data_IF_818712074098
#
_entry.id   IF_818712074098
#
_cell.length_a   1.000
_cell.length_b   1.000
_cell.length_c   1.000
_cell.angle_alpha   90.00
_cell.angle_beta   90.00
_cell.angle_gamma   90.00
#
_symmetry.space_group_name_H-M   'P 1'
#
loop_
_entity.id
_entity.type
_entity.pdbx_description
1 polymer ?
#
# COMPACT_ATOMS: atom_id res chain seq x y z
N UNK A 1 -23.79 0.91 -9.58
CA UNK A 1 -23.13 -0.30 -9.29
C UNK A 1 -21.99 -0.19 -7.63
N UNK A 2 -22.21 -1.39 -7.27
CA UNK A 2 -21.84 -1.70 -5.87
C UNK A 2 -19.96 -1.23 -6.13
N UNK A 3 -19.53 -0.40 -5.57
CA UNK A 3 -17.80 -0.66 -5.40
C UNK A 3 -16.95 -1.96 -4.91
N UNK A 4 -16.19 -2.64 -5.98
CA UNK A 4 -15.78 -3.73 -5.15
C UNK A 4 -14.38 -3.12 -3.95
N UNK A 5 -14.59 -2.19 -3.77
CA UNK A 5 -13.37 -1.81 -2.99
C UNK A 5 -14.21 -1.42 -1.28
N UNK A 6 -13.58 -0.91 -0.65
CA UNK A 6 -13.98 -0.22 0.72
C UNK A 6 -13.40 0.99 0.02
N UNK A 7 -14.59 1.88 0.08
CA UNK A 7 -13.80 2.95 -0.04
C UNK A 7 -14.04 4.37 1.25
N UNK A 8 -14.63 4.38 2.39
CA UNK A 8 -13.96 4.68 3.20
C UNK A 8 -12.70 4.03 4.14
N UNK A 9 -11.49 3.94 3.37
CA UNK A 9 -10.42 3.99 3.68
C UNK A 9 -9.48 5.39 3.18
N UNK A 10 -8.41 4.88 3.88
CA UNK A 10 -6.81 5.67 3.11
C UNK A 10 -6.23 4.50 1.69
N UNK A 11 -6.10 5.35 0.83
CA UNK A 11 -5.03 4.10 0.14
C UNK A 11 -3.85 5.30 -0.20
N UNK A 12 -2.78 5.06 -0.25
CA UNK A 12 -1.60 5.74 -0.55
C UNK A 12 -1.56 5.74 -1.86
N UNK A 13 -1.55 6.99 -2.76
CA UNK A 13 -1.69 7.16 -3.99
C UNK A 13 -0.55 7.71 -4.68
N UNK A 14 0.63 8.01 -4.13
CA UNK A 14 2.08 8.70 -4.37
C UNK A 14 3.00 8.47 -3.12
N UNK A 15 4.65 8.30 -3.47
CA UNK A 15 5.58 9.03 -3.02
C UNK A 15 5.43 10.60 -2.75
N UNK A 16 5.53 10.75 -1.42
CA UNK A 16 5.55 12.72 -1.28
C UNK A 16 6.40 13.28 -1.62
N UNK A 17 7.71 12.65 -2.56
CA UNK A 17 8.76 13.42 -3.26
C UNK A 17 8.18 13.30 -4.90
N UNK A 18 7.16 12.77 -5.14
CA UNK A 18 6.88 12.49 -6.67
C UNK A 18 5.67 13.60 -7.19
N UNK A 19 4.76 13.81 -5.80
CA UNK A 19 4.09 15.42 -5.88
C UNK A 19 4.91 16.49 -5.85
N UNK A 20 4.97 17.24 -7.03
CA UNK A 20 5.61 18.68 -7.34
C UNK A 20 4.22 19.38 -7.41
N UNK A 21 4.81 20.96 -8.09
CA UNK A 21 3.63 21.47 -8.27
C UNK A 21 3.51 21.64 -10.06
N UNK A 22 3.01 20.27 -9.71
CA UNK A 22 2.01 19.76 -11.23
C UNK A 22 1.41 19.01 -11.22
N UNK A 23 0.46 18.87 -12.21
CA UNK A 23 -0.48 18.33 -12.42
C UNK A 23 -0.19 16.59 -12.27
N UNK A 24 -0.45 15.58 -10.93
CA UNK A 24 0.08 13.94 -11.02
C UNK A 24 -1.12 13.59 -11.38
N UNK A 25 -1.70 12.83 -12.31
CA UNK A 25 -2.81 11.97 -12.13
C UNK A 25 -2.69 10.56 -12.14
N UNK A 26 -3.77 10.34 -11.40
CA UNK A 26 -3.43 8.54 -10.95
C UNK A 26 -4.89 8.00 -11.00
N UNK A 27 -5.30 6.97 -11.44
CA UNK A 27 -6.49 6.19 -11.25
C UNK A 27 -6.79 5.36 -9.36
N UNK A 28 -7.09 5.36 -8.83
CA UNK A 28 -7.77 4.19 -7.21
C UNK A 28 -8.62 3.98 -7.13
N UNK A 29 -9.06 3.19 -6.62
CA UNK A 29 -10.28 2.05 -6.94
C UNK A 29 -11.74 2.68 -7.80
N UNK A 30 -10.86 2.61 -9.44
CA UNK A 30 -11.68 3.30 -10.13
C UNK A 30 -11.95 4.33 -10.34
N UNK A 31 -11.27 5.28 -10.05
CA UNK A 31 -11.41 6.73 -9.98
C UNK A 31 -10.14 7.18 -10.43
N UNK A 32 -10.56 8.29 -11.26
CA UNK A 32 -9.32 8.93 -11.71
C UNK A 32 -9.19 10.62 -11.19
N UNK A 33 -8.28 10.55 -10.16
CA UNK A 33 -7.72 11.83 -9.87
C UNK A 33 -6.53 12.46 -10.04
N UNK A 34 -6.44 13.69 -9.79
CA UNK A 34 -5.76 14.52 -10.40
C UNK A 34 -4.96 15.16 -8.69
N UNK A 35 -3.45 14.89 -8.54
CA UNK A 35 -3.02 15.45 -7.24
C UNK A 35 -1.80 16.42 -7.69
N UNK A 36 -1.97 18.09 -7.25
CA UNK A 36 -0.75 18.49 -7.01
C UNK A 36 -0.29 19.23 -5.99
N UNK A 37 0.74 19.46 -5.67
CA UNK A 37 1.43 20.68 -4.28
C UNK A 37 1.10 21.50 -4.90
N UNK A 38 0.82 22.29 -3.41
CA UNK A 38 0.20 24.10 -3.88
C UNK A 38 1.38 24.36 -3.69
N UNK A 39 1.15 25.58 -3.56
CA UNK A 39 2.87 26.43 -3.40
C UNK A 39 3.11 27.20 -1.47
N UNK A 40 2.11 26.53 -0.79
CA UNK A 40 2.47 26.70 0.76
C UNK A 40 2.99 25.15 0.97
N UNK A 41 3.12 24.05 0.79
CA UNK A 41 3.37 22.87 0.45
C UNK A 41 2.47 21.67 0.68
N UNK A 42 1.21 22.17 0.98
CA UNK A 42 -0.01 21.31 0.84
C UNK A 42 -0.16 20.37 -0.27
N UNK A 43 -0.58 19.17 -0.54
CA UNK A 43 -0.80 18.69 -1.20
C UNK A 43 -2.56 18.64 -1.77
N UNK A 44 -2.88 19.01 -2.42
CA UNK A 44 -4.59 18.46 -2.98
C UNK A 44 -4.79 17.48 -4.00
N UNK A 45 -6.02 17.13 -4.13
CA UNK A 45 -6.49 15.93 -4.73
C UNK A 45 -7.81 16.26 -5.17
N UNK A 46 -8.25 16.43 -6.41
CA UNK A 46 -9.23 16.86 -6.94
C UNK A 46 -9.70 15.63 -7.90
N UNK A 47 -11.39 15.14 -8.47
CA UNK A 47 -11.79 14.43 -9.65
C UNK A 47 -11.15 15.04 -10.69
N UNK A 48 -10.04 14.14 -11.58
CA UNK A 48 -9.60 14.00 -12.43
C UNK A 48 -10.63 14.30 -13.59
N UNK A 49 -11.73 15.30 -14.15
CA UNK A 49 -12.67 15.41 -14.76
C UNK A 49 -13.64 17.04 -14.84
N UNK A 50 -13.32 17.31 -15.80
CA UNK A 50 -13.80 18.58 -15.33
C UNK A 50 -15.21 18.38 -15.26
N UNK A 51 -15.90 19.56 -14.77
CA UNK A 51 -17.30 19.87 -14.52
C UNK A 51 -18.23 19.77 -15.71
N UNK A 52 -17.76 20.87 -16.56
CA UNK A 52 -18.49 21.11 -18.40
C UNK A 52 -18.57 19.72 -18.76
N UNK A 53 -17.23 19.84 -19.10
CA UNK A 53 -17.53 18.28 -20.27
C UNK A 53 -16.52 17.41 -20.17
N UNK A 54 -16.32 16.78 -18.64
CA UNK A 54 -15.74 15.30 -18.62
C UNK A 54 -14.19 15.44 -18.97
N UNK A 55 -13.50 16.30 -19.55
CA UNK A 55 -12.36 16.46 -20.45
C UNK A 55 -11.20 16.09 -18.93
N UNK A 56 -10.52 15.35 -18.74
CA UNK A 56 -9.62 15.40 -17.51
C UNK A 56 -8.69 16.58 -17.24
N UNK A 57 -8.93 17.28 -16.07
CA UNK A 57 -8.00 18.33 -15.46
C UNK A 57 -6.15 18.14 -15.30
N UNK A 58 -5.92 16.98 -15.64
CA UNK A 58 -5.33 16.56 -15.72
C UNK A 58 -4.09 16.71 -17.19
N UNK A 59 -5.14 17.02 -18.20
CA UNK A 59 -4.92 18.01 -19.37
C UNK A 59 -4.84 19.16 -19.55
N UNK A 60 -5.02 19.77 -18.30
CA UNK A 60 -5.23 21.08 -18.37
C UNK A 60 -3.36 21.55 -17.76
N UNK A 61 -3.48 22.83 -17.23
CA UNK A 61 -2.44 23.46 -16.64
C UNK A 61 -2.22 23.86 -14.69
N UNK A 62 -1.38 24.22 -14.04
CA UNK A 62 -1.52 24.82 -13.14
C UNK A 62 -1.67 26.40 -13.25
N UNK A 63 -2.64 27.24 -12.80
CA UNK A 63 -2.15 28.82 -12.82
C UNK A 63 -2.39 29.14 -11.53
N UNK A 64 -0.92 28.93 -10.23
CA UNK A 64 -0.61 29.35 -9.21
C UNK A 64 -1.36 27.99 -8.96
N UNK A 65 -2.27 28.03 -7.93
CA UNK A 65 -2.52 26.83 -7.21
C UNK A 65 -4.30 26.30 -7.41
N UNK A 66 -4.30 26.89 -8.58
CA UNK A 66 -5.53 26.91 -9.53
C UNK A 66 -5.26 26.14 -10.57
N UNK A 67 -6.23 25.01 -10.80
CA UNK A 67 -6.32 23.81 -11.84
C UNK A 67 -6.88 24.74 -13.14
N UNK A 68 -6.59 25.14 -14.06
CA UNK A 68 -7.39 25.30 -15.50
C UNK A 68 -7.52 24.61 -16.49
N UNK A 69 -8.69 24.05 -16.57
CA UNK A 69 -9.21 22.93 -17.62
C UNK A 69 -8.48 23.62 -19.46
N UNK A 70 -7.74 22.54 -19.42
CA UNK A 70 -7.20 22.66 -21.11
C UNK A 70 -8.21 22.96 -21.90
N UNK A 71 -9.49 22.44 -22.15
CA UNK A 71 -10.01 22.53 -23.29
C UNK A 71 -11.41 23.88 -23.27
N UNK A 72 -11.93 24.55 -22.16
CA UNK A 72 -12.55 25.77 -22.39
C UNK A 72 -11.51 26.80 -21.38
N UNK A 73 -10.65 26.38 -20.41
CA UNK A 73 -10.39 27.16 -19.14
C UNK A 73 -10.72 27.39 -17.98
N UNK A 74 -11.96 26.78 -17.72
CA UNK A 74 -12.24 26.55 -16.55
C UNK A 74 -11.18 26.79 -15.51
N UNK A 75 -12.03 27.25 -14.74
CA UNK A 75 -10.55 27.58 -13.08
C UNK A 75 -11.18 26.65 -11.96
N UNK A 76 -10.76 25.70 -11.46
CA UNK A 76 -10.85 24.81 -10.36
C UNK A 76 -9.98 25.36 -8.81
N UNK A 77 -10.34 25.75 -7.90
CA UNK A 77 -9.49 25.80 -6.54
C UNK A 77 -8.98 24.55 -5.95
N UNK A 78 -8.28 24.51 -4.79
CA UNK A 78 -8.08 23.59 -4.42
C UNK A 78 -9.19 22.65 -3.48
N UNK A 79 -10.08 23.11 -3.39
CA UNK A 79 -11.26 22.62 -2.61
C UNK A 79 -12.66 22.49 -4.18
N UNK A 80 -11.67 22.20 -5.24
CA UNK A 80 -12.98 21.84 -6.64
C UNK A 80 -13.90 22.81 -6.50
N UNK A 81 -13.75 24.23 -5.86
CA UNK A 81 -15.05 25.15 -6.54
C UNK A 81 -14.43 25.75 -7.99
N UNK A 82 -15.55 25.71 -8.87
CA UNK A 82 -15.03 26.79 -9.73
C UNK A 82 -15.00 28.15 -9.65
N UNK A 83 -13.85 28.71 -10.26
CA UNK A 83 -13.52 30.36 -9.58
C UNK A 83 -13.71 31.42 -10.83
N UNK A 84 -13.60 30.78 -12.19
CA UNK A 84 -13.66 30.91 -13.01
C UNK A 84 -14.19 30.54 -14.39
N UNK A 85 -15.04 31.30 -14.90
CA UNK A 85 -15.55 30.60 -16.62
C UNK A 85 -15.52 31.47 -17.81
N UNK A 86 -14.72 31.27 -18.83
CA UNK A 86 -14.53 32.03 -19.60
C UNK A 86 -16.03 32.76 -20.65
N UNK A 87 -15.95 33.82 -20.51
CA UNK A 87 -17.73 35.07 -21.53
C UNK A 87 -18.57 34.63 -20.93
N UNK A 88 -18.19 35.18 -19.38
CA UNK A 88 -19.49 34.86 -18.36
C UNK A 88 -19.01 35.52 -17.45
N UNK A 89 -20.14 36.53 -16.48
CA UNK A 89 -19.38 36.65 -15.03
C UNK A 89 -20.45 36.38 -14.02
N UNK A 90 -20.76 35.27 -14.38
CA UNK A 90 -21.52 34.56 -13.10
C UNK A 90 -21.40 33.28 -13.32
N UNK A 91 -20.27 32.52 -12.03
CA UNK A 91 -20.04 30.97 -11.68
C UNK A 91 -21.46 30.65 -11.44
N UNK A 92 -22.00 29.71 -12.28
CA UNK A 92 -22.74 28.63 -11.49
C UNK A 92 -22.51 27.99 -9.96
N UNK A 93 -22.66 27.87 -8.97
CA UNK A 93 -22.85 27.52 -7.65
C UNK A 93 -22.37 26.27 -7.38
N UNK A 94 -23.12 25.52 -8.22
CA UNK A 94 -23.07 23.66 -8.77
C UNK A 94 -21.56 23.52 -9.18
N UNK A 95 -20.93 24.17 -10.56
CA UNK A 95 -19.90 24.04 -11.13
C UNK A 95 -18.67 24.21 -9.73
N UNK A 96 -18.69 22.60 -9.45
CA UNK A 96 -17.56 22.00 -8.41
C UNK A 96 -17.37 20.31 -9.07
N UNK A 97 -15.99 20.30 -8.56
CA UNK A 97 -15.52 18.62 -8.91
C UNK A 97 -15.20 18.64 -7.51
N UNK A 98 -15.20 16.75 -7.53
CA UNK A 98 -14.95 16.34 -5.85
C UNK A 98 -13.47 16.58 -5.82
N UNK A 99 -13.24 17.10 -4.43
CA UNK A 99 -12.02 16.74 -3.87
C UNK A 99 -11.85 15.93 -2.54
N UNK A 100 -10.68 15.37 -2.24
CA UNK A 100 -10.65 14.08 -1.57
C UNK A 100 -9.81 14.78 -0.47
N UNK A 101 -10.34 14.32 0.86
CA UNK A 101 -9.09 14.42 1.72
C UNK A 101 -7.75 13.89 1.50
N UNK A 102 -6.71 14.61 2.24
CA UNK A 102 -5.55 14.15 1.92
C UNK A 102 -4.85 14.32 3.29
N UNK A 103 -3.40 13.50 3.47
CA UNK A 103 -3.14 12.83 4.43
C UNK A 103 -1.58 12.88 3.87
N UNK A 104 -0.60 13.89 4.74
CA UNK A 104 0.75 13.60 3.85
C UNK A 104 1.62 12.93 5.45
N UNK A 105 2.21 11.14 5.30
CA UNK A 105 2.35 10.76 6.18
C UNK A 105 3.21 9.84 5.71
N UNK A 106 4.74 9.24 6.77
CA UNK A 106 4.93 8.24 6.56
C UNK A 106 5.72 8.07 5.06
N UNK A 107 6.42 9.30 4.26
CA UNK A 107 6.58 9.91 2.81
C UNK A 107 5.47 9.16 1.91
N UNK A 108 4.40 9.01 2.54
CA UNK A 108 3.28 8.79 1.18
C UNK A 108 2.10 9.91 1.29
N UNK A 109 1.47 10.22 0.05
CA UNK A 109 0.26 11.13 0.33
C UNK A 109 -0.41 9.80 0.17
N UNK A 110 -1.71 9.68 1.13
CA UNK A 110 -2.76 9.13 1.88
C UNK A 110 -4.12 9.76 0.96
N UNK A 111 -5.06 9.63 -0.04
CA UNK A 111 -6.48 10.06 -0.20
C UNK A 111 -7.55 8.99 0.47
N UNK A 112 -8.29 9.84 0.79
CA UNK A 112 -9.42 9.27 1.52
C UNK A 112 -10.55 8.82 0.32
N UNK A 113 -10.90 7.62 -0.07
CA UNK A 113 -11.73 7.80 -1.56
C UNK A 113 -13.17 7.47 -1.17
N UNK A 114 -13.57 7.44 0.03
CA UNK A 114 -15.26 7.54 0.42
C UNK A 114 -15.76 8.89 0.90
N UNK A 115 -16.50 8.81 1.97
CA UNK A 115 -17.56 9.88 2.64
C UNK A 115 -16.70 10.56 3.38
N UNK A 116 -16.25 11.95 2.92
CA UNK A 116 -15.27 12.97 3.31
C UNK A 116 -15.52 13.07 4.91
N UNK A 117 -16.70 12.99 5.41
CA UNK A 117 -17.41 13.33 6.96
C UNK A 117 -16.44 11.50 7.90
N UNK A 118 -16.27 11.31 7.05
CA UNK A 118 -15.37 10.04 7.79
C UNK A 118 -13.81 9.81 7.91
N UNK A 119 -13.30 10.57 7.08
CA UNK A 119 -11.92 10.90 6.52
C UNK A 119 -11.45 10.71 8.50
N UNK A 120 -10.79 10.08 9.08
CA UNK A 120 -10.00 10.47 10.20
C UNK A 120 -8.56 9.97 10.03
N UNK A 121 -7.95 11.01 10.04
CA UNK A 121 -6.01 11.12 10.10
C UNK A 121 -6.06 10.27 10.78
N UNK A 122 -6.43 9.77 12.12
CA UNK A 122 -5.71 8.66 12.70
C UNK A 122 -5.73 7.25 12.12
N UNK A 123 -6.77 6.73 11.28
CA UNK A 123 -7.24 5.71 10.37
C UNK A 123 -6.18 5.41 9.67
N UNK A 124 -5.46 6.64 8.99
CA UNK A 124 -3.83 6.26 8.24
C UNK A 124 -2.82 5.22 9.17
N UNK A 125 -2.68 3.79 8.28
CA UNK A 125 -1.66 2.72 8.60
C UNK A 125 -0.70 3.40 9.48
N UNK A 126 -0.31 2.13 10.08
CA UNK A 126 1.02 3.06 10.73
C UNK A 126 2.39 2.40 10.03
N UNK A 127 3.37 3.09 9.38
CA UNK A 127 4.32 2.68 9.03
C UNK A 127 5.61 3.79 9.27
N UNK A 128 5.24 4.22 10.74
CA UNK A 128 6.56 5.11 10.83
C UNK A 128 8.07 5.01 10.83
N UNK A 129 8.43 3.75 10.54
CA UNK A 129 9.84 3.31 10.50
C UNK A 129 10.21 3.65 8.86
N UNK A 130 9.21 4.37 8.41
CA UNK A 130 9.30 4.79 6.66
C UNK A 130 10.36 6.56 7.24
N UNK A 131 10.04 7.21 7.78
CA UNK A 131 10.09 8.54 8.64
C UNK A 131 10.51 8.72 9.81
N UNK A 132 11.19 7.82 10.61
CA UNK A 132 11.79 8.12 11.96
C UNK A 132 13.16 7.16 11.65
N UNK A 133 13.78 8.60 12.40
CA UNK A 133 15.40 8.55 12.27
C UNK A 133 16.36 7.51 13.03
N UNK A 134 15.94 6.92 13.44
CA UNK A 134 16.37 5.69 14.04
C UNK A 134 16.44 5.03 13.08
N UNK A 135 15.74 4.90 11.33
CA UNK A 135 15.75 3.59 10.75
C UNK A 135 16.53 4.05 9.49
N UNK A 136 16.64 2.92 8.92
CA UNK A 136 17.18 3.92 7.14
C UNK A 136 16.28 2.59 6.42
N UNK A 137 15.88 3.47 5.67
CA UNK A 137 15.64 2.70 3.84
C UNK A 137 14.77 3.20 2.72
N UNK A 138 14.55 2.43 1.73
CA UNK A 138 14.18 2.97 0.67
C UNK A 138 12.82 2.13 -0.38
N UNK A 139 12.24 2.59 -0.62
CA UNK A 139 11.30 1.80 -2.07
C UNK A 139 11.20 2.08 -3.15
N UNK A 140 10.40 1.27 -3.99
CA UNK A 140 9.65 1.70 -5.22
C UNK A 140 8.27 1.47 -5.30
N UNK A 141 7.83 1.81 -6.13
CA UNK A 141 6.26 1.57 -6.67
C UNK A 141 6.32 0.58 -7.89
N UNK A 142 5.66 -0.32 -7.86
CA UNK A 142 5.15 -1.48 -9.00
C UNK A 142 4.17 -1.12 -9.12
N UNK A 143 3.24 -0.97 -10.36
CA UNK A 143 2.44 -1.66 -11.26
C UNK A 143 2.04 -2.53 -12.00
N UNK A 144 1.34 -3.44 -11.17
CA UNK A 144 1.13 -4.75 -10.58
C UNK A 144 -0.43 -4.98 -11.71
N UNK A 145 -0.31 -6.34 -12.59
CA UNK A 145 -1.63 -5.94 -13.48
C UNK A 145 -2.34 -7.40 -12.98
N UNK A 146 -2.82 -7.48 -11.76
CA UNK A 146 -3.87 -8.01 -10.73
C UNK A 146 -4.59 -7.62 -9.69
N UNK A 147 -5.41 -7.98 -9.36
CA UNK A 147 -6.37 -7.62 -7.95
C UNK A 147 -5.09 -8.15 -7.18
N UNK A 148 -5.20 -6.05 -6.31
CA UNK A 148 -4.98 -5.82 -5.33
C UNK A 148 -4.54 -7.07 -4.09
N UNK A 149 -5.43 -7.80 -3.65
CA UNK A 149 -5.93 -8.80 -3.16
C UNK A 149 -5.14 -9.94 -3.57
N UNK A 150 -4.92 -9.90 -4.40
CA UNK A 150 -3.62 -11.23 -4.91
C UNK A 150 -2.25 -11.06 -4.13
N UNK A 151 -1.92 -9.64 -3.85
CA UNK A 151 -0.90 -9.09 -3.47
C UNK A 151 -1.18 -9.27 -2.06
N UNK A 152 -1.92 -9.22 -1.70
CA UNK A 152 -2.42 -8.97 -0.08
C UNK A 152 -2.06 -10.61 0.24
N UNK A 153 -2.76 -11.85 -0.49
CA UNK A 153 -2.70 -13.00 -0.63
C UNK A 153 -0.85 -13.32 -0.38
N UNK A 154 -0.32 -12.82 -1.56
CA UNK A 154 1.51 -13.47 -1.40
C UNK A 154 1.87 -13.24 -0.03
N UNK A 155 1.44 -11.71 0.10
CA UNK A 155 2.35 -11.29 1.14
C UNK A 155 1.56 -11.87 2.45
N UNK A 156 0.57 -12.20 2.77
CA UNK A 156 -0.08 -12.88 4.07
C UNK A 156 0.37 -14.55 4.31
N UNK A 157 1.17 -14.88 2.90
CA UNK A 157 1.81 -16.71 3.19
C UNK A 157 3.24 -15.95 2.50
N UNK A 158 4.51 -15.93 3.24
CA UNK A 158 6.01 -16.34 2.77
C UNK A 158 6.50 -17.67 2.46
N UNK A 159 5.17 -18.89 2.81
CA UNK A 159 5.88 -20.23 2.14
C UNK A 159 5.90 -19.93 1.01
N UNK A 160 5.99 -19.33 0.16
CA UNK A 160 6.12 -19.03 -1.22
C UNK A 160 7.69 -18.74 -1.59
N UNK A 161 7.98 -18.02 -0.32
CA UNK A 161 9.66 -17.69 -0.50
C UNK A 161 10.30 -19.00 -0.88
N UNK A 162 10.51 -19.92 -0.60
CA UNK A 162 11.01 -21.42 -0.66
C UNK A 162 11.10 -21.55 -1.93
N UNK A 163 9.99 -21.68 -2.76
CA UNK A 163 9.90 -21.73 -4.14
C UNK A 163 9.81 -20.54 -4.80
N UNK A 164 9.70 -19.58 -4.90
CA UNK A 164 9.92 -18.13 -6.27
C UNK A 164 11.02 -17.71 -5.79
N UNK A 165 11.42 -17.09 -4.43
CA UNK A 165 12.71 -16.88 -4.04
C UNK A 165 13.96 -17.73 -3.38
N UNK A 166 14.00 -19.10 -3.86
CA UNK A 166 15.13 -20.05 -3.35
C UNK A 166 16.44 -19.71 -4.17
N UNK A 167 16.90 -18.54 -4.77
CA UNK A 167 17.94 -18.27 -4.88
C UNK A 167 19.21 -17.08 -4.11
N UNK A 168 17.73 -16.63 -3.37
CA UNK A 168 17.58 -14.94 -3.29
C UNK A 168 17.75 -15.08 -1.05
N UNK A 169 16.34 -14.73 -0.75
CA UNK A 169 15.80 -15.10 0.75
C UNK A 169 15.13 -16.31 0.88
N UNK A 170 15.13 -17.17 0.50
CA UNK A 170 14.05 -18.44 0.72
C UNK A 170 15.13 -19.16 1.31
N UNK A 171 14.42 -20.27 1.79
CA UNK A 171 15.19 -21.68 2.68
C UNK A 171 14.15 -22.75 2.69
N UNK A 172 14.51 -23.92 2.96
CA UNK A 172 13.15 -25.06 2.99
C UNK A 172 12.79 -24.81 4.40
N UNK A 173 13.28 -24.00 5.44
CA UNK A 173 13.02 -23.71 7.26
C UNK A 173 11.36 -22.59 7.02
N UNK A 174 11.38 -22.01 5.94
CA UNK A 174 10.44 -21.36 6.03
C UNK A 174 9.02 -21.96 5.84
N UNK A 175 9.54 -23.11 4.33
CA UNK A 175 8.17 -23.98 4.75
C UNK A 175 7.43 -24.88 5.45
N UNK A 176 8.36 -25.19 6.12
CA UNK A 176 8.64 -26.55 7.38
C UNK A 176 7.92 -25.49 8.28
N UNK A 177 8.29 -24.37 8.99
CA UNK A 177 8.10 -23.38 10.32
C UNK A 177 6.89 -23.68 10.85
N UNK A 178 6.26 -24.01 11.83
CA UNK A 178 4.80 -23.80 12.44
C UNK A 178 4.66 -22.12 12.07
N UNK A 179 3.26 -21.68 11.97
CA UNK A 179 3.32 -20.14 12.55
C UNK A 179 1.60 -20.04 13.05
N UNK A 180 1.61 -19.08 13.05
CA UNK A 180 -0.28 -18.44 14.42
C UNK A 180 -0.52 -17.70 13.52
N UNK A 181 -1.85 -18.10 13.29
CA UNK A 181 -2.58 -16.52 12.86
C UNK A 181 -3.64 -15.77 13.60
N UNK A 182 -3.62 -14.75 13.79
CA UNK A 182 -4.22 -13.91 15.36
C UNK A 182 -5.48 -12.63 14.25
N UNK A 183 -6.31 -11.95 14.08
CA UNK A 183 -7.53 -11.58 13.82
C UNK A 183 -7.91 -10.33 15.03
N UNK A 184 -8.34 -9.38 14.04
CA UNK A 184 -9.02 -7.80 14.56
C UNK A 184 -10.14 -7.98 14.29
N UNK A 185 -10.97 -7.00 14.29
CA UNK A 185 -11.55 -6.02 13.37
C UNK A 185 -11.31 -5.52 11.94
N UNK A 186 -10.06 -4.73 12.35
CA UNK A 186 -9.47 -4.65 10.31
C UNK A 186 -7.85 -4.81 10.65
N UNK A 187 -7.70 -6.16 11.33
CA UNK A 187 -6.05 -6.35 11.10
C UNK A 187 -6.26 -7.45 11.55
N UNK A 188 -4.78 -8.40 10.71
CA UNK A 188 -4.41 -10.21 10.59
C UNK A 188 -2.99 -9.94 11.05
N UNK A 189 -2.50 -11.27 12.06
CA UNK A 189 -1.34 -10.83 12.23
C UNK A 189 -0.68 -12.50 11.88
N UNK A 190 0.05 -12.45 11.22
CA UNK A 190 0.95 -14.49 10.76
C UNK A 190 2.26 -14.01 11.60
N UNK A 191 2.19 -15.02 12.59
CA UNK A 191 3.33 -15.09 13.15
C UNK A 191 4.48 -16.62 13.12
N UNK A 192 5.50 -16.35 12.44
CA UNK A 192 6.15 -17.72 12.16
C UNK A 192 7.79 -16.99 12.65
N UNK A 193 8.58 -18.09 13.65
CA UNK A 193 9.83 -18.50 14.12
C UNK A 193 10.68 -19.52 13.21
N UNK A 194 11.82 -19.62 13.37
CA UNK A 194 12.61 -20.28 12.60
C UNK A 194 14.14 -20.30 13.68
N UNK A 195 13.94 -21.29 14.44
CA UNK A 195 14.69 -21.27 15.91
C UNK A 195 16.09 -22.25 15.39
N UNK A 196 17.22 -21.58 15.72
CA UNK A 196 18.39 -22.57 15.61
C UNK A 196 18.74 -22.62 14.20
N UNK A 197 18.65 -22.10 12.92
CA UNK A 197 18.86 -22.26 11.66
C UNK A 197 19.92 -22.08 11.17
N UNK A 198 20.54 -21.96 9.94
CA UNK A 198 21.73 -21.42 9.62
C UNK A 198 21.01 -20.22 8.83
N UNK A 199 21.95 -19.19 8.82
CA UNK A 199 21.42 -17.78 8.59
C UNK A 199 21.63 -17.65 6.98
N UNK A 200 20.27 -17.25 6.56
CA UNK A 200 20.25 -17.32 4.81
C UNK A 200 21.57 -15.93 4.68
N UNK A 201 21.89 -16.39 2.72
CA UNK A 201 22.54 -15.22 2.75
C UNK A 201 22.46 -13.93 3.05
N UNK A 202 21.62 -12.96 2.87
CA UNK A 202 21.17 -12.01 2.84
C UNK A 202 21.63 -11.55 4.46
N UNK A 203 20.59 -12.30 5.43
CA UNK A 203 20.55 -12.05 6.79
C UNK A 203 22.20 -12.31 7.55
N UNK A 204 22.76 -13.34 6.96
CA UNK A 204 24.09 -13.85 7.52
C UNK A 204 25.47 -12.55 7.19
N UNK A 205 24.93 -11.67 6.08
CA UNK A 205 25.51 -10.66 5.74
C UNK A 205 25.20 -9.18 6.67
N UNK A 206 24.36 -9.37 6.77
CA UNK A 206 24.01 -8.09 7.99
C UNK A 206 23.88 -8.28 9.56
N UNK A 207 23.57 -9.80 9.82
CA UNK A 207 24.55 -9.59 10.83
C UNK A 207 25.53 -9.70 11.91
N UNK A 208 26.73 -10.37 10.52
CA UNK A 208 27.94 -10.35 10.56
C UNK A 208 28.24 -10.71 11.95
N UNK A 209 27.58 -12.15 12.63
CA UNK A 209 27.86 -12.75 13.51
C UNK A 209 28.05 -14.45 13.05
N UNK A 210 28.82 -15.34 13.76
CA UNK A 210 28.87 -16.86 13.39
C UNK A 210 27.90 -17.17 13.90
N UNK A 211 27.52 -18.58 13.65
CA UNK A 211 26.51 -19.81 14.47
C UNK A 211 25.20 -19.22 13.61
N UNK A 212 24.31 -20.64 14.60
CA UNK A 212 23.08 -20.52 14.20
C UNK A 212 21.89 -19.23 14.42
N UNK A 213 21.25 -18.79 13.74
CA UNK A 213 20.31 -17.90 14.40
C UNK A 213 18.83 -18.40 14.51
N UNK A 214 18.13 -17.46 15.46
CA UNK A 214 16.69 -17.63 15.70
C UNK A 214 16.09 -16.05 14.71
N UNK A 215 15.27 -16.38 13.57
CA UNK A 215 14.59 -15.88 12.34
C UNK A 215 13.21 -15.60 12.64
N UNK A 216 12.87 -14.19 12.73
CA UNK A 216 11.07 -14.33 12.76
C UNK A 216 10.39 -13.83 11.22
N UNK A 217 9.74 -13.94 10.95
CA UNK A 217 8.61 -13.45 10.11
C UNK A 217 7.59 -12.64 10.61
N UNK A 218 7.15 -11.75 11.19
CA UNK A 218 6.19 -10.91 11.69
C UNK A 218 5.10 -10.27 10.22
N UNK A 219 3.47 -10.88 10.45
CA UNK A 219 3.25 -10.52 9.12
C UNK A 219 1.92 -9.47 9.79
N UNK A 220 1.86 -8.53 9.37
CA UNK A 220 0.50 -7.64 10.21
C UNK A 220 0.22 -6.74 8.84
N UNK A 221 -1.20 -7.60 8.75
CA UNK A 221 -2.15 -6.79 7.40
C UNK A 221 -3.19 -5.81 8.37
N UNK A 222 -3.50 -4.32 7.80
CA UNK A 222 -3.96 -3.58 8.04
C UNK A 222 -4.70 -3.11 6.70
N UNK A 223 -6.71 -3.48 6.72
CA UNK A 223 -6.88 -3.43 6.05
C UNK A 223 -7.16 -1.64 5.28
N UNK A 224 -7.50 -1.80 4.10
CA UNK A 224 -7.89 -2.39 2.97
C UNK A 224 -6.66 -2.93 2.10
N UNK A 225 -5.35 -2.63 2.26
CA UNK A 225 -4.42 -3.23 2.15
C UNK A 225 -2.60 -2.61 2.51
N UNK A 226 -2.84 -2.62 3.36
CA UNK A 226 -1.44 -2.81 4.13
C UNK A 226 -1.13 -3.67 4.59
N UNK A 227 0.40 -4.23 4.42
CA UNK A 227 1.37 -5.26 5.25
C UNK A 227 2.38 -4.79 5.59
N UNK A 228 2.57 -4.92 6.43
CA UNK A 228 4.10 -4.47 7.19
C UNK A 228 4.23 -5.79 7.97
N UNK A 229 5.69 -6.18 7.28
CA UNK A 229 6.00 -7.32 7.52
C UNK A 229 7.60 -6.66 8.49
N UNK A 230 7.36 -7.41 9.58
CA UNK A 230 8.77 -7.55 11.09
C UNK A 230 9.63 -8.60 10.72
N UNK A 231 10.58 -8.35 10.29
CA UNK A 231 11.48 -9.49 9.85
C UNK A 231 12.91 -9.15 10.21
N UNK A 232 13.68 -10.54 10.83
CA UNK A 232 15.28 -10.22 11.64
C UNK A 232 15.70 -11.55 12.06
N UNK A 233 16.59 -11.33 12.25
CA UNK A 233 17.52 -12.57 12.92
C UNK A 233 18.25 -11.82 14.01
N UNK A 234 19.16 -12.63 15.18
CA UNK A 234 19.67 -12.75 16.16
C UNK A 234 20.41 -14.05 16.43
N UNK A 235 21.22 -13.71 16.96
CA UNK A 235 21.96 -15.28 17.23
C UNK A 235 21.47 -16.05 18.31
N UNK A 236 21.48 -17.47 17.95
CA UNK A 236 20.14 -18.24 18.84
C UNK A 236 20.51 -18.42 19.87
N UNK A 237 19.43 -18.50 20.38
CA UNK A 237 19.40 -18.79 22.46
C UNK A 237 19.59 -17.48 22.88
N UNK A 238 19.70 -16.32 22.46
CA UNK A 238 19.79 -14.78 22.81
C UNK A 238 18.65 -14.15 23.59
N UNK A 239 17.18 -14.56 23.06
CA UNK A 239 15.93 -14.08 23.82
C UNK A 239 15.21 -13.59 22.96
N UNK A 240 15.43 -13.54 21.24
CA UNK A 240 14.82 -13.05 20.63
C UNK A 240 13.20 -13.50 20.53
N UNK A 241 12.77 -14.88 20.20
CA UNK A 241 11.61 -14.95 20.48
C UNK A 241 10.78 -14.88 21.67
N UNK A 242 11.73 -14.36 22.69
CA UNK A 242 11.01 -13.70 24.36
C UNK A 242 10.92 -12.61 24.08
N UNK A 243 11.10 -11.98 22.52
CA UNK A 243 11.51 -10.43 22.70
C UNK A 243 12.82 -9.84 22.47
N UNK A 244 13.76 -10.08 23.28
CA UNK A 244 14.63 -9.16 23.37
C UNK A 244 15.86 -9.56 22.06
N UNK A 245 15.58 -8.61 20.98
CA UNK A 245 16.24 -8.42 19.85
C UNK A 245 17.91 -7.67 19.78
N UNK A 246 17.96 -7.48 21.24
CA UNK A 246 19.21 -6.42 21.07
C UNK A 246 20.32 -6.82 20.37
N UNK A 247 20.62 -8.09 20.30
CA UNK A 247 22.13 -8.97 19.57
C UNK A 247 21.33 -9.01 17.96
N UNK A 248 20.28 -8.50 17.77
CA UNK A 248 20.08 -9.09 16.20
C UNK A 248 20.21 -7.77 15.13
N UNK A 249 19.59 -7.75 13.83
CA UNK A 249 18.99 -6.87 13.24
C UNK A 249 17.85 -6.90 12.61
N UNK A 250 17.38 -6.16 12.48
CA UNK A 250 15.72 -6.09 12.09
C UNK A 250 15.25 -5.17 11.40
N UNK A 251 15.05 -5.37 10.26
CA UNK A 251 14.24 -4.74 9.29
C UNK A 251 12.55 -4.97 9.45
N UNK A 252 11.48 -4.07 8.67
CA UNK A 252 10.27 -4.09 8.14
C UNK A 252 10.54 -3.82 6.40
N UNK A 253 9.53 -4.81 6.32
CA UNK A 253 9.43 -4.56 4.64
C UNK A 253 7.64 -3.93 4.90
N UNK A 254 7.67 -2.87 4.20
CA UNK A 254 6.41 -1.93 4.55
C UNK A 254 5.28 -2.12 3.27
N UNK A 255 4.60 -2.15 2.81
CA UNK A 255 4.28 -2.51 1.57
C UNK A 255 2.62 -1.97 2.19
N UNK A 256 2.20 -1.13 0.95
CA UNK A 256 0.64 -0.88 0.90
C UNK A 256 0.26 -1.01 -0.59
N UNK A 257 -0.95 -1.71 -0.89
CA UNK A 257 -1.28 -2.36 -2.44
C UNK A 257 -2.44 -1.05 -2.09
N UNK A 258 -2.99 -0.06 -3.65
CA UNK A 258 -3.84 0.35 -3.49
C UNK A 258 -4.06 0.17 -5.07
N UNK A 259 -5.83 -0.43 -5.02
CA UNK A 259 -6.24 -0.30 -6.39
C UNK A 259 -6.21 0.27 -7.62
N UNK A 260 -5.73 -0.03 -8.48
CA UNK A 260 -6.22 0.78 -9.57
C UNK A 260 -7.83 0.54 -10.47
N UNK A 261 -7.94 -0.64 -10.62
CA UNK A 261 -9.17 -1.37 -11.36
C UNK A 261 -9.44 -2.51 -10.82
N UNK A 262 -10.12 -3.51 -11.06
CA UNK A 262 -10.13 -4.41 -10.60
C UNK A 262 -9.29 -5.48 -10.75
N UNK A 263 -8.63 -5.37 -11.26
CA UNK A 263 -7.21 -6.70 -12.40
C UNK A 263 -5.85 -5.58 -12.50
N UNK A 264 -5.58 -4.25 -11.93
CA UNK A 264 -4.91 -3.69 -12.07
C UNK A 264 -3.92 -2.95 -10.62
N UNK A 265 -2.99 -2.98 -9.69
CA UNK A 265 -3.08 -1.78 -8.11
C UNK A 265 -1.51 -1.14 -8.20
N UNK A 266 -1.77 -0.50 -7.91
CA UNK A 266 -0.41 0.29 -7.34
C UNK A 266 0.26 -0.54 -5.87
N UNK A 267 1.20 -0.73 -6.04
CA UNK A 267 2.06 -1.76 -5.06
C UNK A 267 2.65 -0.58 -4.88
N UNK A 268 3.20 -0.08 -3.56
CA UNK A 268 4.05 0.35 -2.94
C UNK A 268 4.86 0.16 -1.88
N UNK A 269 5.92 -0.23 -2.05
CA UNK A 269 6.89 -1.01 -1.16
C UNK A 269 8.05 -0.28 -0.62
N UNK A 270 8.58 -0.29 0.44
CA UNK A 270 10.31 0.10 1.25
C UNK A 270 10.40 -0.92 2.29
N UNK A 271 11.59 -0.97 2.55
CA UNK A 271 12.61 -1.89 3.22
C UNK A 271 13.31 -1.09 3.87
N UNK A 272 13.25 -0.47 5.29
CA UNK A 272 13.81 -0.60 6.51
C UNK A 272 14.56 -1.35 7.48
N UNK A 273 15.88 -0.12 8.01
CA UNK A 273 16.27 -1.00 9.15
C UNK A 273 16.98 -0.46 10.27
N UNK A 274 16.86 -1.08 11.16
CA UNK A 274 17.47 -0.55 12.52
C UNK A 274 19.04 -0.70 12.58
N UNK A 275 20.09 -1.48 12.20
CA UNK A 275 21.59 -1.72 11.67
C UNK A 275 21.96 -0.87 10.38
N UNK A 276 23.10 -0.25 10.74
CA UNK A 276 24.20 0.09 9.33
C UNK A 276 23.07 1.59 8.68
N UNK A 277 22.56 2.28 9.53
CA UNK A 277 21.63 3.18 9.17
C UNK A 277 21.70 4.44 8.43
N UNK A 278 23.63 4.77 8.90
CA UNK A 278 24.24 6.09 8.23
C UNK A 278 24.87 5.27 6.75
N UNK A 279 24.59 4.14 6.47
CA UNK A 279 25.40 3.57 5.13
C UNK A 279 24.24 3.60 4.06
N UNK A 280 24.51 4.91 3.08
CA UNK A 280 23.11 4.70 2.01
C UNK A 280 23.36 4.01 0.76
N UNK A 281 25.13 3.39 0.51
CA UNK A 281 24.98 2.38 -0.24
C UNK A 281 24.18 1.10 -0.02
N UNK A 282 24.37 0.74 1.51
CA UNK A 282 23.96 -0.50 1.55
C UNK A 282 22.26 -0.21 1.51
N UNK A 283 21.91 0.80 1.82
CA UNK A 283 20.64 1.51 1.78
C UNK A 283 20.01 0.71 -0.19
N UNK A 284 20.47 1.29 -0.96
CA UNK A 284 20.15 1.14 -2.79
C UNK A 284 20.50 -0.11 -2.87
N UNK A 285 21.52 -0.87 -2.34
CA UNK A 285 21.96 -2.24 -2.61
C UNK A 285 20.60 -3.21 -1.68
N UNK A 286 20.10 -2.63 -1.17
CA UNK A 286 19.25 -3.64 -0.39
C UNK A 286 17.73 -3.19 -1.30
N UNK A 287 17.37 -1.78 -1.88
CA UNK A 287 16.26 -1.62 -2.51
C UNK A 287 16.54 -2.41 -4.05
N UNK A 288 17.49 -1.96 -4.61
CA UNK A 288 17.87 -3.07 -5.71
C UNK A 288 17.66 -4.16 -5.69
N UNK A 289 17.91 -5.10 -4.96
CA UNK A 289 17.67 -6.82 -4.47
C UNK A 289 16.68 -6.96 -4.06
N UNK A 290 15.74 -5.85 -3.17
CA UNK A 290 14.27 -6.81 -2.56
C UNK A 290 13.66 -6.13 -4.18
N UNK A 291 13.85 -5.33 -4.74
CA UNK A 291 13.03 -4.65 -6.27
C UNK A 291 12.92 -6.15 -7.25
N UNK A 292 14.50 -6.76 -7.44
CA UNK A 292 14.66 -8.02 -8.06
C UNK A 292 13.53 -9.01 -7.78
N UNK A 293 13.36 -9.17 -6.03
CA UNK A 293 12.40 -10.07 -5.45
C UNK A 293 11.07 -9.89 -5.55
N UNK A 294 10.38 -8.51 -5.58
CA UNK A 294 9.40 -8.31 -5.99
C UNK A 294 8.90 -8.30 -7.33
N UNK A 295 9.70 -8.69 -8.27
CA UNK A 295 9.55 -8.84 -9.94
C UNK A 295 9.41 -9.97 -10.05
N UNK A 296 9.84 -11.11 -9.39
CA UNK A 296 9.51 -12.39 -9.42
C UNK A 296 8.41 -12.70 -8.94
N UNK A 297 7.65 -11.75 -7.74
CA UNK A 297 6.40 -12.19 -7.25
C UNK A 297 5.16 -11.76 -8.20
N UNK A 298 5.56 -10.65 -9.30
CA UNK A 298 4.89 -9.70 -9.95
C UNK A 298 4.78 -10.33 -10.95
N UNK A 299 5.65 -11.22 -12.12
CA UNK A 299 6.10 -12.30 -12.98
C UNK A 299 4.48 -13.46 -12.37
N UNK A 300 4.35 -14.02 -11.34
CA UNK A 300 3.72 -14.98 -10.96
C UNK A 300 2.09 -14.45 -10.41
N UNK A 301 2.13 -13.37 -9.95
CA UNK A 301 0.96 -12.64 -9.74
C UNK A 301 -0.27 -12.29 -10.71
N UNK A 302 0.53 -11.90 -11.76
CA UNK A 302 0.14 -11.24 -13.64
C UNK A 302 -0.09 -12.63 -14.16
N UNK A 303 0.64 -13.28 -13.95
CA UNK A 303 0.27 -15.06 -14.36
C UNK A 303 -0.85 -15.52 -13.80
N UNK A 304 -1.06 -15.48 -12.76
CA UNK A 304 -2.32 -15.98 -11.86
C UNK A 304 -3.63 -15.06 -12.04
N UNK A 305 -3.50 -13.90 -12.77
CA UNK A 305 -4.62 -13.16 -12.98
C UNK A 305 -4.79 -13.39 -14.48
N UNK A 306 -4.22 -13.51 -15.55
CA UNK A 306 -4.48 -13.98 -16.35
C UNK A 306 -5.32 -15.22 -16.38
N UNK A 307 -4.37 -15.96 -15.81
CA UNK A 307 -5.21 -17.67 -15.58
C UNK A 307 -7.04 -17.80 -15.17
N UNK A 308 -6.75 -16.51 -13.94
CA UNK A 308 -8.27 -16.06 -13.30
C UNK A 308 -9.07 -15.64 -14.18
N UNK A 309 -8.68 -14.94 -14.98
CA UNK A 309 -9.95 -14.41 -15.86
C UNK A 309 -9.98 -15.27 -17.26
N UNK A 310 -9.25 -16.40 -17.54
CA UNK A 310 -9.25 -17.52 -18.19
C UNK A 310 -10.38 -18.55 -17.65
N UNK A 311 -10.12 -18.43 -16.37
CA UNK A 311 -11.31 -19.74 -16.11
C UNK A 311 -12.56 -19.19 -14.64
N UNK A 312 -13.18 -18.23 -15.26
CA UNK A 312 -14.30 -17.17 -14.43
C UNK A 312 -14.85 -17.99 -13.00
N UNK A 313 -15.16 -18.93 -13.55
CA UNK A 313 -16.24 -20.15 -13.18
C UNK A 313 -15.56 -21.49 -11.99
N UNK A 314 -13.90 -21.37 -11.97
CA UNK A 314 -13.63 -22.30 -10.99
C UNK A 314 -12.92 -21.63 -9.52
N UNK A 315 -13.42 -22.35 -9.07
CA UNK A 315 -13.65 -22.53 -7.37
C UNK A 315 -11.62 -22.69 -6.71
N UNK A 316 -11.20 -22.36 -5.70
CA UNK A 316 -10.31 -22.49 -5.29
C UNK A 316 -10.26 -23.42 -4.28
N UNK A 317 -8.93 -24.48 -3.94
CA UNK A 317 -8.92 -24.86 -2.50
C UNK A 317 -7.90 -23.93 -2.20
N UNK A 318 -8.24 -24.17 -0.74
CA UNK A 318 -7.34 -23.30 0.84
C UNK A 318 -6.93 -24.25 1.36
N UNK A 319 -5.35 -24.17 1.54
CA UNK A 319 -5.15 -24.72 2.11
C UNK A 319 -5.01 -24.15 3.46
N UNK A 320 -3.59 -24.30 4.50
CA UNK A 320 -3.60 -24.47 5.82
C UNK A 320 -3.06 -22.98 5.48
N UNK A 321 -1.78 -23.33 4.93
CA UNK A 321 -0.78 -21.49 4.35
C UNK A 321 -1.74 -20.98 4.31
N UNK A 322 -2.93 -20.27 3.71
CA UNK A 322 -3.65 -19.04 3.26
C UNK A 322 -4.35 -18.93 4.47
N UNK A 323 -3.95 -19.59 5.63
CA UNK A 323 -5.02 -19.03 6.93
C UNK A 323 -5.28 -17.54 6.59
N UNK A 324 -3.79 -16.78 6.92
CA UNK A 324 -3.20 -15.53 7.00
C UNK A 324 -4.84 -14.63 5.82
N UNK A 325 -3.80 -15.25 4.70
CA UNK A 325 -4.70 -14.50 3.43
C UNK A 325 -6.30 -14.67 3.59
N UNK A 326 -6.82 -15.44 3.82
CA UNK A 326 -8.29 -15.54 4.17
C UNK A 326 -9.03 -14.82 5.07
N UNK A 327 -8.52 -14.66 6.45
CA UNK A 327 -8.71 -13.88 7.29
C UNK A 327 -8.75 -12.38 6.66
N UNK A 328 -7.52 -11.85 6.12
CA UNK A 328 -7.47 -10.61 4.79
C UNK A 328 -8.93 -10.48 4.38
N UNK A 329 -8.72 -11.37 3.38
CA UNK A 329 -10.05 -11.15 2.73
C UNK A 329 -11.40 -10.63 3.31
N UNK A 330 -11.50 -11.46 4.47
CA UNK A 330 -12.86 -11.61 4.88
C UNK A 330 -12.98 -9.99 5.62
N UNK A 331 -12.00 -9.49 6.17
CA UNK A 331 -11.71 -8.24 6.63
C UNK A 331 -12.70 -7.43 5.32
N UNK A 332 -11.46 -7.12 4.13
CA UNK A 332 -11.79 -6.35 3.72
C UNK A 332 -13.05 -6.71 2.37
N UNK A 333 -13.81 -7.62 2.29
CA UNK A 333 -15.33 -8.16 2.19
C UNK A 333 -16.51 -7.89 3.10
N UNK A 334 -15.68 -7.76 4.41
CA UNK A 334 -16.75 -7.26 5.58
C UNK A 334 -17.03 -5.53 5.43
N UNK A 335 -15.76 -5.06 5.30
CA UNK A 335 -15.71 -3.29 5.10
C UNK A 335 -16.28 -2.81 3.66
N UNK A 336 -16.57 -3.73 2.53
CA UNK A 336 -17.47 -3.76 1.56
C UNK A 336 -18.98 -3.79 1.96
N UNK A 337 -19.20 -4.87 2.37
CA UNK A 337 -20.69 -5.35 2.69
C UNK A 337 -21.03 -3.97 3.63
N UNK A 338 -20.31 -3.48 4.60
CA UNK A 338 -20.71 -2.32 5.16
C UNK A 338 -20.98 -0.90 4.86
N UNK A 339 -20.15 -0.88 3.52
CA UNK A 339 -20.72 0.06 2.74
C UNK A 339 -21.57 -0.02 1.48
N UNK A 340 -21.81 -1.17 1.31
CA UNK A 340 -22.74 -1.38 0.32
C UNK A 340 -24.17 -1.98 0.71
N UNK A 341 -24.76 -2.03 2.05
CA UNK A 341 -25.36 -2.86 2.94
C UNK A 341 -26.32 -1.68 3.03
N UNK A 342 -28.06 -2.03 3.06
CA UNK A 342 -29.07 -1.36 2.72
C UNK A 342 -28.87 -0.43 3.98
N UNK A 343 -28.40 1.15 3.83
CA UNK A 343 -28.85 2.18 4.86
C UNK A 343 -29.85 2.05 5.42
N UNK A 344 -29.33 1.33 7.03
CA UNK A 344 -30.55 1.68 8.02
C UNK A 344 -30.71 3.43 7.50
N UNK A 345 -32.18 3.87 7.39
CA UNK A 345 -32.14 5.04 7.65
C UNK A 345 -32.54 5.39 8.95
N UNK A 346 -31.61 6.23 9.64
CA UNK A 346 -31.51 6.60 11.08
C UNK A 346 -32.55 7.75 10.88
N UNK A 347 -33.94 7.44 11.38
CA UNK A 347 -35.16 8.57 11.01
C UNK A 347 -34.86 9.92 11.75
N UNK A 348 -34.58 11.18 11.03
CA UNK A 348 -34.67 12.19 12.04
C UNK A 348 -35.40 12.31 13.35
N UNK A 349 -35.37 12.21 13.89
CA UNK A 349 -36.48 13.30 15.42
C UNK A 349 -35.68 14.17 15.71
#
# INVERSE_FOLDING_TARGET
MSSSFPLNAWYAAAWDVDIKHALFPRTICGKHVVMYRQSNGQVSALEDACWHRLVPLSKGRLDGDTVVCGYHGLKFNAQGRCTYMPSQDTINPSACVRSYPVVERHRFIWLWMGDPALADPALVPDMHWNDDPAWAGDGKTIHVKCDYRLVVDNLMDLTHETFVHGSSIGNDHVAEAPFDVTHGDKTVTVTRWMKGIDAPPFWAAQLQKPGAVDRWQIIHFQAPGTVNIDVGVAPAGTGAPEGDRSQGVNGFVLNTMTPETATTCHYFWAFVRNYRTTEQKLTTDIREGVAGIFHEDEIILEAQQRAMNENPDRTFYNLNIDAGAMWARRVIDRMVARETGPQTMQAAE
#
